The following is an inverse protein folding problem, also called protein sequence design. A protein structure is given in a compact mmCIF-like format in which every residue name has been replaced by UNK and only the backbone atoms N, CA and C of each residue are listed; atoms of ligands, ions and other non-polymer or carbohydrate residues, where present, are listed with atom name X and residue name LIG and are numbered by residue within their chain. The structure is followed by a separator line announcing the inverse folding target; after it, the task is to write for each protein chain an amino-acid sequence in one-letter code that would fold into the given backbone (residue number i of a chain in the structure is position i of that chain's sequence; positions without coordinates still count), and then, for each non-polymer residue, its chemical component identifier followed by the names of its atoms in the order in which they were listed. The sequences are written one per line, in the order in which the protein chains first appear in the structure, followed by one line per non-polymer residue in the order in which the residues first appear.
data_IF_533379289830
#
_entry.id   IF_533379289830
#
_cell.length_a   1.000
_cell.length_b   1.000
_cell.length_c   1.000
_cell.angle_alpha   90.00
_cell.angle_beta   90.00
_cell.angle_gamma   90.00
#
_symmetry.space_group_name_H-M   'P 1'
#
loop_
_entity.id
_entity.type
_entity.pdbx_description
1 polymer ?
#
# COMPACT_ATOMS: atom_id res chain seq x y z
N UNK A 1 21.85 33.74 54.93
CA UNK A 1 22.60 32.82 55.78
C UNK A 1 22.96 31.79 55.10
N UNK A 2 24.15 31.86 54.71
CA UNK A 2 25.33 31.03 54.82
C UNK A 2 24.95 29.63 54.87
N UNK A 3 25.97 28.87 53.67
CA UNK A 3 27.17 28.66 53.23
C UNK A 3 27.40 27.43 52.05
N UNK A 4 27.69 27.74 50.82
CA UNK A 4 29.48 27.64 50.74
C UNK A 4 29.71 26.50 50.71
N UNK A 5 29.98 25.82 49.94
CA UNK A 5 31.42 24.95 49.52
C UNK A 5 31.26 23.16 49.11
N UNK A 6 31.75 23.04 48.18
CA UNK A 6 32.86 23.02 47.05
C UNK A 6 33.09 21.39 46.63
N UNK A 7 33.93 21.23 45.63
CA UNK A 7 35.13 20.05 45.37
C UNK A 7 34.49 19.30 44.39
N UNK A 8 35.08 19.07 42.86
CA UNK A 8 34.74 18.16 41.98
C UNK A 8 35.32 17.04 42.45
N UNK A 9 35.38 16.24 40.89
CA UNK A 9 36.09 15.37 40.53
C UNK A 9 36.17 14.55 38.80
N UNK A 10 37.01 14.48 38.27
CA UNK A 10 36.89 13.82 36.97
C UNK A 10 37.19 12.17 37.38
N UNK A 11 36.59 11.54 36.70
CA UNK A 11 36.98 10.13 35.50
C UNK A 11 36.31 9.89 34.55
N UNK A 12 37.44 9.55 33.97
CA UNK A 12 37.69 9.11 32.64
C UNK A 12 37.09 7.19 32.69
N UNK A 13 35.83 6.97 32.18
CA UNK A 13 35.54 5.44 32.35
C UNK A 13 35.63 5.26 30.98
N UNK A 14 36.33 4.19 30.34
CA UNK A 14 36.52 3.41 29.07
C UNK A 14 35.73 2.66 28.12
N UNK A 15 35.55 2.96 27.27
CA UNK A 15 34.54 2.52 26.07
C UNK A 15 35.04 1.42 26.18
N UNK A 16 34.24 0.29 26.35
CA UNK A 16 34.02 -1.46 26.04
C UNK A 16 33.61 -1.19 24.78
N UNK A 17 34.67 -1.22 23.56
CA UNK A 17 34.48 -1.84 22.23
C UNK A 17 34.27 -3.27 22.16
N UNK A 18 32.35 -3.39 22.45
CA UNK A 18 32.34 -5.30 22.53
C UNK A 18 32.43 -5.42 20.37
N UNK A 19 33.04 -5.65 20.21
CA UNK A 19 32.88 -6.32 18.73
C UNK A 19 32.46 -7.65 19.13
N UNK A 20 31.00 -7.40 18.60
CA UNK A 20 30.49 -9.27 17.73
C UNK A 20 31.07 -9.83 16.64
N UNK A 21 32.20 -10.69 16.74
CA UNK A 21 32.52 -11.36 15.66
C UNK A 21 31.35 -12.22 15.06
N UNK A 22 30.49 -12.51 14.30
CA UNK A 22 29.47 -13.26 14.06
C UNK A 22 30.23 -14.68 13.17
N UNK A 23 30.39 -15.66 13.42
CA UNK A 23 31.51 -16.55 13.12
C UNK A 23 30.69 -16.85 11.72
N UNK A 24 31.77 -17.70 10.58
CA UNK A 24 32.05 -17.96 9.02
C UNK A 24 30.77 -18.65 9.11
N UNK A 25 30.63 -19.45 10.15
CA UNK A 25 29.37 -20.30 9.38
C UNK A 25 28.06 -20.43 9.55
N UNK A 26 27.22 -18.78 10.06
CA UNK A 26 26.11 -18.35 9.66
C UNK A 26 25.99 -17.59 8.59
N UNK A 27 27.03 -17.09 7.63
CA UNK A 27 27.22 -16.68 6.08
C UNK A 27 26.73 -18.28 5.43
N UNK A 28 27.74 -18.93 5.24
CA UNK A 28 27.70 -19.84 4.74
C UNK A 28 26.30 -20.93 4.42
N UNK A 29 25.32 -21.07 5.79
CA UNK A 29 24.23 -21.33 5.79
C UNK A 29 23.36 -20.67 5.04
N UNK A 30 23.56 -19.44 4.87
CA UNK A 30 22.53 -18.64 4.56
C UNK A 30 22.34 -18.97 2.70
N UNK A 31 23.96 -18.73 2.02
CA UNK A 31 24.13 -19.36 1.08
C UNK A 31 23.58 -20.24 0.52
N UNK A 32 23.67 -21.32 1.27
CA UNK A 32 23.29 -22.82 0.77
C UNK A 32 21.70 -22.93 1.08
N UNK A 33 20.99 -22.04 1.91
CA UNK A 33 19.70 -22.27 1.97
C UNK A 33 18.86 -20.94 0.81
N UNK A 34 19.49 -20.14 -0.02
CA UNK A 34 19.21 -19.68 -1.40
C UNK A 34 19.59 -20.41 -2.19
N UNK A 35 20.83 -21.15 -2.42
CA UNK A 35 20.95 -22.09 -4.04
C UNK A 35 19.61 -23.29 -3.57
N UNK A 36 19.70 -23.78 -2.29
CA UNK A 36 18.30 -24.72 -2.46
C UNK A 36 16.83 -24.68 -2.44
N UNK A 37 16.72 -23.43 -2.64
CA UNK A 37 15.72 -23.02 -3.12
C UNK A 37 15.23 -22.72 -4.58
N UNK A 38 16.45 -22.10 -5.42
CA UNK A 38 16.52 -22.17 -6.50
C UNK A 38 16.50 -23.47 -7.56
N UNK A 39 17.38 -24.69 -6.87
CA UNK A 39 17.24 -25.59 -7.37
C UNK A 39 15.98 -26.36 -7.06
N UNK A 40 14.97 -26.36 -6.18
CA UNK A 40 14.30 -27.00 -6.42
C UNK A 40 12.96 -25.83 -7.18
N UNK A 41 12.76 -24.62 -7.55
CA UNK A 41 12.38 -23.68 -8.62
C UNK A 41 12.91 -24.13 -9.91
N UNK A 42 14.07 -24.36 -10.24
CA UNK A 42 14.57 -24.70 -11.66
C UNK A 42 14.23 -25.86 -11.87
N UNK A 43 14.10 -26.37 -11.11
CA UNK A 43 14.04 -28.45 -11.53
C UNK A 43 12.09 -28.33 -11.90
N UNK A 44 11.60 -27.02 -11.81
CA UNK A 44 10.05 -27.11 -12.26
C UNK A 44 10.17 -26.52 -13.89
N UNK A 45 10.97 -25.96 -14.03
CA UNK A 45 11.00 -25.23 -15.17
C UNK A 45 11.47 -25.75 -16.94
N UNK A 46 12.41 -27.33 -16.69
CA UNK A 46 13.50 -28.45 -17.30
C UNK A 46 12.63 -29.08 -18.19
N UNK A 47 11.57 -28.85 -18.54
CA UNK A 47 11.66 -30.14 -19.87
C UNK A 47 11.15 -28.90 -20.90
N UNK A 48 11.37 -28.63 -22.05
CA UNK A 48 11.56 -27.50 -23.32
C UNK A 48 12.57 -28.05 -24.59
N UNK A 49 12.90 -28.88 -25.72
CA UNK A 49 13.71 -28.95 -26.25
C UNK A 49 14.97 -27.93 -26.62
N UNK A 50 15.82 -28.95 -26.60
CA UNK A 50 17.25 -28.73 -26.76
C UNK A 50 17.41 -28.36 -28.99
N UNK A 51 17.82 -27.33 -29.41
CA UNK A 51 17.90 -27.62 -30.78
C UNK A 51 18.98 -26.47 -30.99
N UNK A 52 20.13 -27.09 -31.21
CA UNK A 52 21.54 -26.77 -31.56
C UNK A 52 21.32 -26.05 -32.70
N UNK A 53 21.88 -24.90 -33.06
CA UNK A 53 22.78 -23.89 -33.96
C UNK A 53 23.12 -22.99 -33.90
N UNK A 54 24.52 -22.97 -34.09
CA UNK A 54 25.31 -21.90 -34.28
C UNK A 54 25.84 -21.30 -35.22
N UNK A 55 26.08 -20.28 -34.93
CA UNK A 55 26.92 -19.14 -36.36
C UNK A 55 27.26 -17.83 -35.74
N UNK A 56 28.02 -17.46 -36.07
CA UNK A 56 29.04 -16.46 -35.50
C UNK A 56 28.90 -15.17 -35.99
N UNK A 57 29.23 -14.22 -34.91
CA UNK A 57 29.87 -12.79 -35.33
C UNK A 57 29.18 -11.52 -36.24
N UNK A 58 29.02 -10.79 -35.97
CA UNK A 58 29.13 -9.61 -36.74
C UNK A 58 28.55 -7.97 -36.53
N UNK A 59 28.96 -7.06 -35.66
CA UNK A 59 29.22 -5.78 -36.04
C UNK A 59 28.05 -4.64 -36.15
N UNK A 60 28.29 -3.22 -36.04
CA UNK A 60 27.10 -3.31 -35.74
C UNK A 60 26.60 -1.68 -37.31
N UNK A 61 25.25 -1.14 -37.16
CA UNK A 61 24.83 0.19 -37.94
C UNK A 61 23.73 0.83 -36.99
N UNK A 62 24.15 1.88 -37.48
CA UNK A 62 23.83 3.21 -36.71
C UNK A 62 22.10 3.25 -37.71
N UNK A 63 21.10 4.00 -36.95
CA UNK A 63 20.51 5.30 -37.60
C UNK A 63 19.16 4.69 -38.55
N UNK A 64 18.01 5.25 -38.01
CA UNK A 64 17.19 5.96 -38.57
C UNK A 64 15.99 6.23 -37.66
N UNK A 65 15.22 7.68 -37.21
CA UNK A 65 13.86 8.21 -36.53
C UNK A 65 13.16 7.36 -38.03
N UNK A 66 11.89 6.96 -37.03
CA UNK A 66 10.52 6.52 -38.22
C UNK A 66 9.11 6.94 -37.69
N UNK A 67 8.69 7.44 -37.71
CA UNK A 67 7.03 7.95 -37.47
C UNK A 67 6.61 6.68 -37.53
N UNK A 68 5.68 5.81 -36.62
CA UNK A 68 5.21 4.98 -36.41
C UNK A 68 3.65 5.84 -36.15
N UNK A 69 3.08 5.51 -37.35
CA UNK A 69 0.94 5.75 -37.58
C UNK A 69 0.62 4.70 -37.05
N UNK A 70 -0.39 4.83 -36.46
CA UNK A 70 -1.43 4.17 -35.79
C UNK A 70 -1.82 3.56 -36.94
N UNK A 71 -2.71 2.11 -36.74
CA UNK A 71 -3.85 1.65 -37.71
C UNK A 71 -5.07 1.24 -37.31
N UNK A 72 -6.15 1.60 -37.37
CA UNK A 72 -7.88 1.56 -37.02
C UNK A 72 -7.63 0.55 -36.52
N UNK A 73 -9.13 0.23 -35.96
CA UNK A 73 -9.96 -0.38 -36.14
C UNK A 73 -10.63 -1.09 -36.56
N UNK A 74 -10.50 -2.07 -36.59
CA UNK A 74 -11.64 -3.33 -37.63
C UNK A 74 -12.44 -4.02 -37.02
N UNK A 75 -13.43 -3.62 -36.92
CA UNK A 75 -14.73 -4.91 -36.75
C UNK A 75 -14.52 -6.38 -37.41
N UNK A 76 -14.37 -7.29 -36.23
CA UNK A 76 -14.80 -8.79 -36.73
C UNK A 76 -16.08 -9.38 -36.54
N UNK A 77 -16.63 -10.40 -37.39
CA UNK A 77 -17.47 -10.54 -37.66
C UNK A 77 -17.80 -12.05 -36.87
N UNK A 78 -19.59 -11.98 -36.60
CA UNK A 78 -20.28 -13.20 -35.57
C UNK A 78 -19.83 -14.55 -36.59
N UNK A 79 -19.50 -15.69 -35.33
CA UNK A 79 -19.59 -17.02 -35.84
C UNK A 79 -20.24 -17.81 -34.54
N UNK A 80 -21.03 -18.72 -34.11
CA UNK A 80 -21.23 -19.39 -33.29
C UNK A 80 -20.60 -20.53 -32.57
N UNK A 81 -19.96 -21.08 -31.66
CA UNK A 81 -19.47 -21.35 -31.06
C UNK A 81 -19.83 -21.75 -29.67
N UNK A 82 -21.07 -21.69 -28.87
CA UNK A 82 -21.22 -22.11 -27.62
C UNK A 82 -21.74 -23.49 -26.70
N UNK A 83 -21.03 -24.44 -27.20
CA UNK A 83 -21.19 -25.73 -26.81
C UNK A 83 -19.92 -26.49 -26.10
N UNK A 84 -19.22 -26.12 -26.91
CA UNK A 84 -17.80 -27.23 -26.50
C UNK A 84 -16.60 -25.67 -25.36
N UNK A 85 -16.65 -24.95 -25.83
CA UNK A 85 -15.57 -23.86 -25.17
C UNK A 85 -16.09 -24.21 -23.41
N UNK A 86 -17.45 -24.68 -22.67
CA UNK A 86 -18.07 -24.13 -21.63
C UNK A 86 -17.38 -25.58 -20.97
N UNK A 87 -17.26 -27.01 -21.83
CA UNK A 87 -16.79 -27.61 -20.83
C UNK A 87 -15.28 -27.68 -20.88
N UNK A 88 -14.42 -27.78 -21.77
CA UNK A 88 -13.23 -27.07 -21.65
C UNK A 88 -12.24 -25.92 -20.64
N UNK A 89 -13.82 -24.60 -20.67
CA UNK A 89 -13.51 -24.02 -19.39
C UNK A 89 -13.77 -24.72 -18.35
N UNK A 90 -14.99 -25.05 -17.95
CA UNK A 90 -14.96 -25.91 -16.86
C UNK A 90 -14.18 -26.56 -16.39
N UNK A 91 -13.64 -27.88 -17.23
CA UNK A 91 -11.95 -28.77 -17.24
C UNK A 91 -10.79 -27.66 -16.48
N UNK A 92 -10.89 -26.43 -17.42
CA UNK A 92 -9.50 -25.83 -16.99
C UNK A 92 -9.26 -25.06 -15.51
N UNK A 93 -10.95 -24.31 -15.27
CA UNK A 93 -11.02 -23.97 -13.50
C UNK A 93 -10.62 -25.28 -12.72
N UNK A 94 -11.48 -26.41 -12.91
CA UNK A 94 -11.58 -27.31 -11.60
C UNK A 94 -10.01 -27.59 -11.55
N UNK A 95 -8.96 -27.31 -12.88
CA UNK A 95 -7.74 -28.08 -12.26
C UNK A 95 -6.67 -26.93 -11.68
N UNK A 96 -7.22 -25.88 -11.89
CA UNK A 96 -6.42 -24.61 -11.39
C UNK A 96 -6.85 -24.63 -10.18
N UNK A 97 -7.84 -24.85 -9.29
CA UNK A 97 -7.93 -24.67 -8.27
C UNK A 97 -7.54 -25.84 -7.19
N UNK A 98 -7.63 -27.03 -7.89
CA UNK A 98 -6.75 -27.98 -7.31
C UNK A 98 -4.70 -27.53 -7.20
N UNK A 99 -4.73 -27.27 -7.81
CA UNK A 99 -3.24 -26.67 -7.96
C UNK A 99 -3.13 -26.02 -7.02
N UNK A 100 -3.86 -24.59 -7.03
CA UNK A 100 -3.64 -23.26 -6.21
C UNK A 100 -3.78 -24.22 -4.51
N UNK A 101 -4.51 -24.58 -4.79
CA UNK A 101 -4.67 -25.76 -2.99
C UNK A 101 -3.23 -26.37 -3.03
N UNK A 102 -2.95 -27.28 -3.74
CA UNK A 102 -1.94 -28.38 -3.46
C UNK A 102 -0.53 -27.05 -3.22
N UNK A 103 -0.33 -25.54 -4.11
CA UNK A 103 0.94 -25.22 -4.21
C UNK A 103 0.65 -24.33 -2.62
N UNK A 104 -0.73 -24.13 -2.15
CA UNK A 104 -0.94 -22.94 -0.95
C UNK A 104 -0.47 -24.23 0.12
N UNK A 105 -0.41 -25.36 0.71
CA UNK A 105 -0.52 -26.18 1.01
C UNK A 105 1.20 -26.49 1.48
N UNK A 106 2.18 -26.89 -0.32
CA UNK A 106 3.22 -27.26 0.17
C UNK A 106 4.14 -26.12 0.48
N UNK A 107 3.58 -24.45 0.12
CA UNK A 107 4.16 -23.34 0.73
C UNK A 107 4.32 -22.83 2.41
N UNK A 108 3.36 -23.43 2.80
CA UNK A 108 2.72 -23.24 4.41
C UNK A 108 3.37 -24.15 4.94
N UNK A 109 3.61 -25.59 4.37
CA UNK A 109 4.76 -27.08 4.67
C UNK A 109 6.22 -25.94 5.05
N UNK A 110 6.62 -25.41 4.00
CA UNK A 110 8.07 -25.39 3.78
C UNK A 110 8.25 -23.89 4.83
N UNK A 111 7.38 -23.10 5.05
CA UNK A 111 7.37 -22.39 6.14
C UNK A 111 7.24 -22.58 7.49
N UNK A 112 6.60 -23.21 7.59
CA UNK A 112 6.27 -23.95 9.25
C UNK A 112 7.80 -25.10 9.22
N UNK A 113 7.95 -25.15 8.30
CA UNK A 113 9.29 -26.56 8.65
C UNK A 113 11.30 -25.26 8.69
N UNK A 114 10.47 -23.85 8.69
CA UNK A 114 11.93 -23.25 8.47
C UNK A 114 11.17 -21.93 9.71
N UNK A 115 10.24 -21.81 10.47
CA UNK A 115 10.13 -20.71 11.10
C UNK A 115 10.41 -21.09 12.36
N UNK A 116 11.00 -20.42 13.54
CA UNK A 116 11.71 -19.94 14.45
C UNK A 116 9.87 -20.29 15.61
N UNK A 117 10.21 -21.44 17.06
CA UNK A 117 8.94 -21.75 17.42
C UNK A 117 8.50 -20.35 18.03
N UNK A 118 8.93 -19.32 18.71
CA UNK A 118 8.77 -18.19 18.94
C UNK A 118 7.24 -17.62 18.19
N UNK A 119 7.56 -17.98 16.54
CA UNK A 119 6.34 -17.05 16.08
C UNK A 119 4.89 -18.16 15.71
N UNK A 120 4.90 -18.88 16.54
CA UNK A 120 3.78 -19.81 16.74
C UNK A 120 2.28 -19.29 16.53
N UNK A 121 2.12 -18.22 17.06
CA UNK A 121 0.80 -17.44 16.89
C UNK A 121 0.97 -16.81 15.57
N UNK A 122 1.94 -15.97 15.25
CA UNK A 122 1.99 -15.51 13.72
C UNK A 122 1.74 -16.22 12.49
N UNK A 123 2.34 -17.59 12.73
CA UNK A 123 2.04 -18.47 11.38
C UNK A 123 0.54 -19.25 11.49
N UNK A 124 0.11 -18.94 12.74
CA UNK A 124 -1.49 -19.31 12.81
C UNK A 124 -2.46 -18.57 11.95
N UNK A 125 -1.98 -17.35 12.26
CA UNK A 125 -2.73 -16.03 11.34
C UNK A 125 -2.22 -16.10 9.66
N UNK A 126 -1.12 -16.01 9.51
CA UNK A 126 -0.11 -16.11 8.11
C UNK A 126 -1.11 -17.86 7.33
N UNK A 127 -1.09 -18.67 8.05
CA UNK A 127 -1.46 -19.62 7.87
C UNK A 127 -3.34 -19.93 7.22
N UNK A 128 -4.10 -19.30 7.93
CA UNK A 128 -5.69 -18.58 8.10
C UNK A 128 -5.64 -17.95 6.94
N UNK A 129 -4.84 -17.06 7.02
CA UNK A 129 -4.92 -15.69 6.04
C UNK A 129 -4.11 -16.45 4.29
N UNK A 130 -3.23 -16.95 4.53
CA UNK A 130 -3.10 -17.78 2.93
C UNK A 130 -4.46 -19.01 2.71
N UNK A 131 -4.48 -19.13 3.27
CA UNK A 131 -5.82 -20.39 2.74
C UNK A 131 -6.75 -19.09 2.07
N UNK A 132 -7.42 -18.10 2.80
CA UNK A 132 -8.54 -17.22 2.39
C UNK A 132 -8.08 -16.98 1.21
N UNK A 133 -6.71 -16.27 1.03
CA UNK A 133 -6.05 -15.61 -0.26
C UNK A 133 -5.89 -17.01 -1.38
N UNK A 134 -5.69 -17.79 -0.98
CA UNK A 134 -6.19 -19.20 -2.18
C UNK A 134 -7.29 -19.12 -2.74
N UNK A 135 -8.36 -19.09 -2.06
CA UNK A 135 -9.77 -19.32 -2.02
C UNK A 135 -9.95 -17.94 -2.79
N UNK A 136 -9.60 -16.62 -2.62
CA UNK A 136 -9.99 -15.65 -3.49
C UNK A 136 -9.36 -15.34 -5.23
N UNK A 137 -7.76 -16.19 -5.25
CA UNK A 137 -7.43 -16.59 -6.27
C UNK A 137 -7.92 -17.50 -7.29
N UNK A 138 -8.44 -18.17 -6.41
CA UNK A 138 -9.67 -19.47 -7.15
C UNK A 138 -10.79 -18.68 -7.91
N UNK A 139 -11.63 -17.76 -6.91
CA UNK A 139 -12.54 -16.85 -6.97
C UNK A 139 -12.51 -15.64 -8.37
N UNK A 140 -10.83 -15.22 -8.37
CA UNK A 140 -10.60 -14.67 -9.22
C UNK A 140 -9.75 -15.34 -10.56
N UNK A 141 -10.00 -16.48 -10.64
CA UNK A 141 -9.51 -17.10 -12.24
C UNK A 141 -7.91 -16.93 -11.85
N UNK A 142 -7.54 -16.93 -11.25
CA UNK A 142 -5.80 -16.76 -11.40
C UNK A 142 -5.16 -18.01 -11.52
N UNK A 143 -4.48 -18.03 -13.29
CA UNK A 143 -3.39 -19.04 -13.43
C UNK A 143 -2.86 -19.31 -12.67
N UNK A 144 -3.14 -20.82 -12.14
CA UNK A 144 -2.11 -21.52 -11.42
C UNK A 144 -0.68 -21.56 -11.32
N UNK A 145 0.01 -20.84 -12.69
CA UNK A 145 1.29 -20.44 -12.65
C UNK A 145 1.85 -19.02 -11.78
N UNK A 146 1.00 -18.26 -12.53
CA UNK A 146 0.64 -16.88 -11.64
C UNK A 146 0.62 -16.85 -10.23
N UNK A 147 -0.51 -17.74 -9.67
CA UNK A 147 -0.41 -17.78 -8.33
C UNK A 147 0.75 -18.47 -7.70
N UNK A 148 1.76 -18.96 -8.26
CA UNK A 148 2.32 -19.99 -7.38
C UNK A 148 3.65 -18.90 -7.55
N UNK A 149 4.30 -18.42 -8.65
CA UNK A 149 4.69 -17.00 -8.77
C UNK A 149 4.98 -16.15 -7.48
N UNK A 150 3.42 -15.72 -7.34
CA UNK A 150 3.20 -14.87 -6.11
C UNK A 150 3.69 -15.45 -5.19
N UNK A 151 3.13 -16.57 -4.62
CA UNK A 151 3.36 -17.21 -3.40
C UNK A 151 4.68 -17.24 -3.35
N UNK A 152 5.36 -17.96 -3.88
CA UNK A 152 6.87 -17.98 -3.86
C UNK A 152 7.64 -16.52 -3.44
N UNK A 153 7.63 -16.10 -3.94
CA UNK A 153 7.62 -14.32 -3.66
C UNK A 153 7.50 -13.86 -2.42
N UNK A 154 6.14 -14.16 -2.06
CA UNK A 154 4.97 -13.80 -0.53
C UNK A 154 6.02 -14.45 0.69
N UNK A 155 6.28 -15.78 0.51
CA UNK A 155 6.83 -16.75 1.17
C UNK A 155 8.26 -16.52 1.53
N UNK A 156 9.39 -15.70 0.35
CA UNK A 156 10.46 -15.23 0.70
C UNK A 156 10.68 -14.19 1.15
N UNK A 157 9.96 -13.26 1.09
CA UNK A 157 9.76 -11.54 1.66
C UNK A 157 9.31 -11.71 3.14
N UNK A 158 8.36 -12.60 3.10
CA UNK A 158 7.59 -12.17 4.54
C UNK A 158 8.58 -13.00 5.42
N UNK A 159 8.72 -14.42 4.80
CA UNK A 159 10.10 -15.20 6.08
C UNK A 159 11.28 -14.41 6.33
N UNK A 160 11.72 -13.27 4.94
CA UNK A 160 13.02 -12.38 5.71
C UNK A 160 12.22 -10.94 6.68
N UNK A 161 11.27 -10.81 6.36
CA UNK A 161 10.88 -9.65 7.15
C UNK A 161 10.34 -10.37 8.35
N UNK A 162 10.06 -11.73 8.88
CA UNK A 162 9.93 -12.00 10.45
C UNK A 162 10.82 -12.13 10.93
N UNK A 163 12.45 -12.59 10.11
CA UNK A 163 13.92 -13.24 10.56
C UNK A 163 14.31 -11.39 10.88
N UNK A 164 14.55 -10.93 10.30
CA UNK A 164 15.02 -9.35 10.26
C UNK A 164 13.93 -8.06 9.66
N UNK A 165 12.42 -7.57 10.96
CA UNK A 165 12.27 -6.30 9.97
C UNK A 165 12.87 -5.70 9.87
N UNK A 166 12.64 -4.77 8.92
CA UNK A 166 12.93 -3.64 8.70
C UNK A 166 13.02 -2.37 9.08
N UNK A 167 13.60 -1.49 9.43
CA UNK A 167 13.55 -0.23 9.99
C UNK A 167 13.38 1.15 9.39
N UNK A 168 12.13 1.45 9.38
CA UNK A 168 11.84 2.78 8.29
C UNK A 168 12.74 3.82 8.69
N UNK A 169 13.04 4.58 7.75
CA UNK A 169 13.13 6.21 7.76
C UNK A 169 12.03 6.82 7.98
N UNK A 170 11.94 8.24 8.70
CA UNK A 170 11.11 9.93 8.14
C UNK A 170 10.55 9.55 6.98
N UNK A 171 11.86 9.51 5.97
CA UNK A 171 10.74 9.45 5.02
C UNK A 171 11.16 8.31 3.82
N UNK A 172 10.80 7.14 3.76
CA UNK A 172 11.06 5.90 2.67
C UNK A 172 10.55 6.29 1.96
N UNK A 173 11.90 5.55 0.80
CA UNK A 173 11.45 5.93 -0.53
C UNK A 173 11.47 4.57 -0.83
N UNK A 174 10.10 4.16 -1.72
CA UNK A 174 9.01 2.96 -2.59
C UNK A 174 11.23 2.02 -3.04
N UNK A 175 11.19 0.52 -2.63
CA UNK A 175 12.01 -0.56 -3.05
C UNK A 175 11.57 -1.19 -4.18
N UNK A 176 12.58 -1.03 -5.35
CA UNK A 176 11.77 -1.30 -6.65
C UNK A 176 13.13 -2.43 -6.80
N UNK A 177 14.25 -2.55 -6.22
CA UNK A 177 15.39 -3.27 -6.56
C UNK A 177 16.03 -3.53 -5.49
N UNK A 178 16.33 -4.84 -5.16
CA UNK A 178 16.72 -6.21 -6.38
C UNK A 178 15.49 -6.75 -7.02
N UNK A 179 14.57 -6.51 -5.65
CA UNK A 179 13.39 -7.22 -5.60
C UNK A 179 12.49 -5.54 -5.67
N UNK A 180 11.42 -5.86 -6.56
CA UNK A 180 9.95 -5.17 -6.68
C UNK A 180 8.97 -5.22 -5.71
N UNK A 181 8.77 -4.39 -4.78
CA UNK A 181 8.17 -4.47 -3.59
C UNK A 181 6.63 -3.90 -4.10
N UNK A 182 7.14 -2.71 -4.92
CA UNK A 182 5.27 -2.19 -5.28
C UNK A 182 4.87 -2.94 -6.10
N UNK A 183 5.71 -3.57 -7.50
CA UNK A 183 4.74 -4.28 -8.47
C UNK A 183 4.40 -5.69 -7.26
N UNK A 184 5.66 -6.61 -6.89
CA UNK A 184 4.80 -7.59 -6.19
C UNK A 184 3.44 -7.36 -5.11
N UNK A 185 3.38 -5.98 -4.52
CA UNK A 185 2.19 -6.13 -3.43
C UNK A 185 1.23 -5.57 -4.37
N UNK A 186 1.55 -4.95 -5.72
CA UNK A 186 0.49 -4.43 -6.46
C UNK A 186 -0.40 -5.89 -7.13
N UNK A 187 0.52 -7.18 -7.67
CA UNK A 187 0.07 -8.01 -7.89
C UNK A 187 -0.62 -8.98 -6.81
N UNK A 188 0.14 -8.75 -5.84
CA UNK A 188 -0.63 -9.51 -4.61
C UNK A 188 -2.18 -9.56 -3.96
N UNK A 189 -2.18 -7.78 -4.00
CA UNK A 189 -3.59 -7.39 -3.79
C UNK A 189 -4.25 -7.46 -4.88
N UNK A 190 -4.22 -7.32 -6.08
CA UNK A 190 -4.95 -7.54 -7.94
C UNK A 190 -6.26 -8.24 -7.65
N UNK A 191 -6.14 -10.08 -6.99
CA UNK A 191 -6.85 -10.92 -6.93
C UNK A 191 -8.06 -10.43 -5.81
N UNK A 192 -7.72 -9.53 -4.83
CA UNK A 192 -8.80 -9.30 -3.82
C UNK A 192 -9.48 -8.39 -4.78
N UNK A 193 -9.90 -7.80 -5.52
CA UNK A 193 -10.23 -6.36 -6.16
C UNK A 193 -11.36 -7.39 -7.26
N UNK A 194 -12.68 -6.90 -7.03
CA UNK A 194 -13.41 -7.07 -8.16
C UNK A 194 -13.84 -6.19 -8.77
N UNK A 195 -13.14 -6.11 -9.77
CA UNK A 195 -12.97 -5.26 -10.73
C UNK A 195 -14.39 -4.71 -11.64
N UNK A 196 -15.18 -5.91 -11.62
CA UNK A 196 -16.25 -5.67 -12.33
C UNK A 196 -17.53 -4.42 -11.76
N UNK A 197 -16.66 -4.35 -10.07
CA UNK A 197 -18.08 -3.98 -8.85
C UNK A 197 -17.10 -2.49 -8.51
N UNK A 198 -15.81 -2.69 -9.04
CA UNK A 198 -14.66 -1.62 -8.27
C UNK A 198 -15.00 -0.15 -9.26
N UNK A 199 -15.14 1.02 -8.78
CA UNK A 199 -14.69 1.85 -10.07
C UNK A 199 -14.07 3.19 -9.63
N UNK A 200 -13.56 3.94 -9.87
CA UNK A 200 -12.74 5.36 -9.93
C UNK A 200 -13.07 6.30 -10.65
N UNK A 201 -13.64 7.07 -9.75
CA UNK A 201 -14.51 8.23 -10.05
C UNK A 201 -13.47 9.62 -9.91
N UNK A 202 -14.29 10.68 -10.71
CA UNK A 202 -13.06 12.15 -10.41
C UNK A 202 -11.80 12.03 -11.57
N UNK A 203 -12.33 11.06 -12.25
CA UNK A 203 -10.94 11.27 -13.61
C UNK A 203 -10.84 12.48 -14.01
N UNK A 204 -11.47 13.19 -14.00
CA UNK A 204 -11.14 15.04 -15.17
C UNK A 204 -10.11 14.84 -13.66
N UNK A 205 -10.53 14.87 -12.10
CA UNK A 205 -9.47 15.97 -11.57
C UNK A 205 -8.38 15.41 -11.02
N UNK A 206 -7.94 14.06 -11.35
CA UNK A 206 -6.79 13.18 -11.64
C UNK A 206 -5.82 14.10 -12.99
N UNK A 207 -6.24 13.99 -13.79
CA UNK A 207 -5.44 15.14 -14.89
C UNK A 207 -5.10 16.54 -14.39
N UNK A 208 -6.03 17.43 -13.65
CA UNK A 208 -5.77 18.57 -13.02
C UNK A 208 -4.40 18.12 -11.91
N UNK A 209 -4.69 17.12 -11.46
CA UNK A 209 -3.28 16.61 -10.31
C UNK A 209 -2.20 16.49 -11.03
N UNK A 210 -2.54 15.65 -12.11
CA UNK A 210 -1.39 15.33 -13.11
C UNK A 210 -0.47 16.84 -13.44
N UNK A 211 -1.80 17.21 -13.86
CA UNK A 211 -0.99 18.92 -14.77
C UNK A 211 -0.39 19.98 -13.42
N UNK A 212 -0.56 19.59 -12.58
CA UNK A 212 -0.18 20.06 -10.84
C UNK A 212 1.30 19.45 -10.44
N UNK A 213 1.37 18.54 -10.55
CA UNK A 213 2.86 17.81 -10.57
C UNK A 213 3.83 18.30 -11.64
N UNK A 214 3.38 18.05 -12.35
CA UNK A 214 3.76 18.28 -13.66
C UNK A 214 4.53 19.34 -14.11
N UNK A 215 3.50 20.40 -13.32
CA UNK A 215 4.18 22.24 -13.43
C UNK A 215 5.10 22.48 -12.13
N UNK A 216 5.24 21.49 -11.53
CA UNK A 216 6.28 21.43 -10.28
C UNK A 216 5.53 22.02 -8.96
N UNK A 217 3.99 22.28 -8.91
CA UNK A 217 3.70 22.27 -7.62
C UNK A 217 3.16 20.97 -7.11
N UNK A 218 2.72 21.23 -5.54
CA UNK A 218 2.50 20.27 -4.69
C UNK A 218 0.89 19.98 -5.29
N UNK A 219 0.38 18.31 -4.31
CA UNK A 219 -0.93 18.21 -4.24
C UNK A 219 -0.75 17.85 -2.97
N UNK A 220 -1.92 17.29 -2.16
CA UNK A 220 -2.32 17.30 -0.85
C UNK A 220 -3.98 16.27 -1.22
N UNK A 221 -3.67 15.14 -1.32
CA UNK A 221 -4.86 14.41 -1.08
C UNK A 221 -5.21 13.93 0.78
N UNK A 222 -6.69 14.78 0.77
CA UNK A 222 -7.03 14.66 2.19
C UNK A 222 -7.99 13.79 1.87
N UNK A 223 -7.96 12.00 2.43
CA UNK A 223 -8.95 11.07 2.85
C UNK A 223 -9.38 10.93 3.38
N UNK A 224 -10.65 9.80 3.72
CA UNK A 224 -10.76 8.90 4.86
C UNK A 224 -9.57 7.12 4.29
N UNK A 225 -10.24 6.60 5.35
CA UNK A 225 -8.84 5.63 5.46
C UNK A 225 -9.97 4.29 5.94
N UNK A 226 -9.79 3.08 5.42
CA UNK A 226 -10.40 1.88 5.34
C UNK A 226 -9.83 0.69 5.93
N UNK A 227 -8.66 0.46 5.45
CA UNK A 227 -8.05 -0.80 5.50
C UNK A 227 -6.16 -0.28 5.17
N UNK A 228 -5.70 -1.35 5.83
CA UNK A 228 -4.03 -1.20 5.34
C UNK A 228 -3.62 -1.56 4.06
N UNK A 229 -4.93 -1.60 3.21
CA UNK A 229 -4.52 -2.29 1.80
C UNK A 229 -5.03 -1.27 1.05
N UNK A 230 -5.70 0.21 0.93
CA UNK A 230 -5.50 1.17 0.85
C UNK A 230 -4.60 1.70 -0.35
N UNK A 231 -3.21 1.82 -0.22
CA UNK A 231 -2.17 2.20 -1.21
C UNK A 231 -2.90 1.62 -2.18
N UNK A 232 -2.36 -0.44 -1.91
CA UNK A 232 -2.57 -1.37 -3.26
C UNK A 232 -3.67 -0.85 -4.08
N UNK A 233 -4.92 -0.61 -3.18
CA UNK A 233 -6.35 -0.05 -3.92
C UNK A 233 -6.28 0.93 -4.71
N UNK A 234 -5.37 1.95 -4.51
CA UNK A 234 -5.27 3.27 -5.07
C UNK A 234 -4.79 2.72 -6.31
N UNK A 235 -3.60 2.31 -5.97
CA UNK A 235 -2.59 1.82 -7.40
C UNK A 235 -3.72 1.17 -8.30
N UNK A 236 -4.07 -0.22 -8.25
CA UNK A 236 -4.39 -0.97 -8.84
C UNK A 236 -5.71 -0.39 -9.92
N UNK A 237 -6.18 0.68 -9.19
CA UNK A 237 -7.89 1.42 -9.93
C UNK A 237 -6.94 2.28 -10.63
N UNK A 238 -5.64 2.95 -10.33
CA UNK A 238 -5.23 4.18 -11.44
C UNK A 238 -4.56 3.17 -12.38
N UNK A 239 -3.74 2.26 -12.22
CA UNK A 239 -3.30 1.26 -13.18
C UNK A 239 -4.02 1.26 -14.14
N UNK A 240 -5.72 0.41 -13.73
CA UNK A 240 -6.82 -0.59 -14.74
C UNK A 240 -6.91 1.49 -15.86
N UNK A 241 -6.65 2.58 -15.22
CA UNK A 241 -6.94 3.68 -15.64
C UNK A 241 -5.85 4.26 -17.20
N UNK A 242 -4.47 3.19 -17.43
CA UNK A 242 -3.46 3.73 -17.07
C UNK A 242 -2.71 4.98 -17.34
N UNK A 243 -3.40 5.43 -15.45
CA UNK A 243 -2.89 6.03 -14.71
C UNK A 243 -1.36 5.57 -14.01
N UNK A 244 0.21 5.94 -13.88
CA UNK A 244 0.84 5.55 -13.29
C UNK A 244 1.47 6.58 -12.54
N UNK A 245 0.60 7.30 -12.31
CA UNK A 245 0.81 8.58 -11.29
C UNK A 245 0.63 8.16 -9.48
N UNK A 246 0.15 6.97 -9.53
CA UNK A 246 0.40 6.45 -8.27
C UNK A 246 1.74 5.76 -7.45
N UNK A 247 2.83 5.51 -8.13
CA UNK A 247 3.70 5.21 -7.74
C UNK A 247 4.67 6.24 -7.35
N UNK A 248 4.07 7.40 -7.67
CA UNK A 248 4.81 8.45 -6.68
C UNK A 248 4.33 9.20 -5.75
N UNK A 249 2.87 8.56 -5.35
CA UNK A 249 1.93 9.14 -4.24
C UNK A 249 2.72 8.69 -2.35
N UNK A 250 2.76 9.69 -1.83
CA UNK A 250 3.44 9.87 -0.74
C UNK A 250 2.85 9.16 0.27
N UNK A 251 2.58 8.46 1.24
CA UNK A 251 1.57 8.10 2.00
C UNK A 251 2.11 8.62 3.52
N UNK A 252 1.42 9.29 3.80
CA UNK A 252 1.70 9.64 5.25
C UNK A 252 1.42 8.39 6.11
N UNK A 253 2.10 7.64 6.78
CA UNK A 253 1.82 6.82 7.03
C UNK A 253 2.03 6.12 9.13
N UNK A 254 1.18 5.23 9.88
CA UNK A 254 1.39 5.23 11.16
C UNK A 254 2.24 4.21 11.29
N UNK A 255 2.26 3.96 12.77
CA UNK A 255 3.59 3.02 13.35
C UNK A 255 3.26 1.31 12.97
N UNK A 256 2.04 1.47 12.55
CA UNK A 256 1.42 -0.34 12.55
C UNK A 256 2.15 -0.49 11.34
N UNK A 257 1.83 -0.45 9.96
CA UNK A 257 2.32 -0.79 8.75
C UNK A 257 3.72 -0.88 8.82
N UNK A 258 4.64 0.06 9.38
CA UNK A 258 5.67 0.10 9.70
C UNK A 258 6.58 -0.85 10.59
N UNK A 259 5.76 -1.56 11.21
CA UNK A 259 6.27 -2.56 12.44
C UNK A 259 5.76 -3.83 12.56
N UNK A 260 4.50 -4.28 11.85
CA UNK A 260 4.24 -5.17 11.91
C UNK A 260 4.66 -6.38 10.81
N UNK A 261 5.53 -7.29 10.77
CA UNK A 261 6.26 -7.64 10.32
C UNK A 261 5.31 -8.44 8.95
N UNK A 262 3.81 -8.84 9.16
CA UNK A 262 3.02 -9.26 7.90
C UNK A 262 2.83 -7.88 7.48
N UNK A 263 2.65 -6.58 7.44
CA UNK A 263 2.78 -5.67 7.09
C UNK A 263 4.05 -4.76 5.65
N UNK A 264 5.42 -5.08 6.77
CA UNK A 264 6.23 -4.27 6.51
C UNK A 264 6.71 -4.72 5.05
N UNK A 265 6.78 -5.71 4.34
CA UNK A 265 7.16 -6.30 3.08
C UNK A 265 6.07 -5.44 2.21
N UNK A 266 4.89 -5.27 2.08
CA UNK A 266 3.68 -4.21 1.35
C UNK A 266 4.04 -2.71 1.80
N UNK A 267 4.86 -2.54 2.65
CA UNK A 267 5.42 -0.65 3.44
C UNK A 267 6.33 -1.16 2.77
N UNK A 268 7.29 -1.92 2.54
CA UNK A 268 8.68 -1.61 1.35
C UNK A 268 8.32 -1.21 -0.15
N UNK A 269 6.86 -1.47 -0.73
CA UNK A 269 6.66 -1.30 -1.43
C UNK A 269 6.63 0.40 -2.17
N UNK A 270 6.20 1.17 -1.18
CA UNK A 270 5.54 2.08 -0.77
C UNK A 270 6.22 3.42 -0.61
N UNK A 271 6.03 4.74 -1.21
CA UNK A 271 6.59 5.79 -0.60
C UNK A 271 6.03 6.08 0.58
N UNK A 272 6.96 6.49 1.85
CA UNK A 272 6.02 6.45 3.03
C UNK A 272 6.70 7.86 4.09
N UNK A 273 6.22 8.97 4.58
CA UNK A 273 6.35 9.78 5.71
C UNK A 273 5.41 9.17 6.66
N UNK A 274 7.15 8.59 7.70
CA UNK A 274 6.83 7.60 8.56
C UNK A 274 6.55 8.60 9.85
N UNK A 275 4.87 8.33 10.36
CA UNK A 275 4.83 9.46 11.96
C UNK A 275 4.06 8.29 12.84
N UNK A 276 4.26 8.43 14.11
CA UNK A 276 3.69 8.10 14.99
C UNK A 276 2.15 9.00 15.45
N UNK A 277 1.13 7.90 14.94
CA UNK A 277 0.14 9.10 15.26
C UNK A 277 -0.71 9.45 16.70
N UNK A 278 -1.48 10.09 16.85
CA UNK A 278 -1.65 10.77 18.18
C UNK A 278 -2.63 9.75 18.96
N UNK A 279 -2.98 8.60 18.43
CA UNK A 279 -3.78 7.51 18.89
C UNK A 279 -2.36 6.60 19.74
N UNK A 280 -1.63 6.83 19.40
CA UNK A 280 -0.33 5.95 19.96
C UNK A 280 1.17 6.84 20.26
N UNK A 281 0.98 8.00 20.10
CA UNK A 281 2.00 8.85 20.67
C UNK A 281 2.10 8.67 22.12
N UNK A 282 1.20 8.33 22.85
CA UNK A 282 1.64 8.59 24.07
C UNK A 282 1.83 6.67 24.83
N UNK A 283 1.95 6.25 23.85
CA UNK A 283 1.85 4.72 24.58
C UNK A 283 2.91 3.90 23.56
N UNK A 284 4.21 3.72 24.66
CA UNK A 284 3.99 3.39 25.89
C UNK A 284 4.53 4.52 26.32
N UNK A 285 4.30 5.48 27.36
CA UNK A 285 4.33 7.17 27.69
C UNK A 285 6.16 7.05 28.12
N UNK A 286 7.06 6.46 28.37
CA UNK A 286 8.62 6.71 28.16
C UNK A 286 9.04 6.57 26.74
N UNK A 287 8.42 6.61 25.79
CA UNK A 287 8.91 6.58 24.35
C UNK A 287 8.45 7.77 23.88
N UNK A 288 7.56 8.57 24.84
CA UNK A 288 6.66 10.02 23.90
C UNK A 288 7.62 10.92 23.75
N UNK A 289 8.82 10.80 24.00
CA UNK A 289 9.92 12.30 23.67
C UNK A 289 10.48 11.51 22.71
N UNK A 290 10.91 10.55 22.21
CA UNK A 290 11.33 9.89 20.97
C UNK A 290 10.40 9.94 20.09
N UNK A 291 9.32 9.91 20.28
CA UNK A 291 7.90 9.83 18.96
C UNK A 291 7.72 10.61 18.44
N UNK A 292 7.39 11.97 19.77
CA UNK A 292 7.37 13.51 19.14
C UNK A 292 8.67 13.96 18.62
N UNK A 293 9.94 13.76 19.06
CA UNK A 293 11.23 14.00 17.93
C UNK A 293 10.99 13.05 16.69
N UNK A 294 10.95 11.43 16.50
CA UNK A 294 10.57 11.37 15.35
C UNK A 294 9.55 12.41 13.94
N UNK A 295 8.38 12.65 14.90
CA UNK A 295 7.47 13.36 13.97
C UNK A 295 7.89 14.60 13.66
N UNK A 296 8.36 15.68 14.74
CA UNK A 296 9.01 16.78 14.29
C UNK A 296 10.08 16.78 13.45
N UNK A 297 11.04 15.43 13.03
CA UNK A 297 11.88 15.39 11.87
C UNK A 297 11.29 15.13 10.73
N UNK A 298 10.16 13.71 10.67
CA UNK A 298 9.15 13.76 9.83
C UNK A 298 8.62 14.89 9.08
N UNK A 299 7.91 15.87 10.40
CA UNK A 299 7.29 17.22 9.91
C UNK A 299 7.88 18.67 8.87
N UNK A 300 9.00 18.58 9.45
CA UNK A 300 10.55 19.05 8.67
C UNK A 300 10.97 18.65 7.09
N UNK A 301 10.69 17.28 7.28
CA UNK A 301 10.56 16.55 5.96
C UNK A 301 10.13 16.84 5.03
N UNK A 302 8.80 16.79 5.54
CA UNK A 302 7.17 17.28 4.72
C UNK A 302 7.66 18.34 4.31
N UNK A 303 7.74 19.00 4.93
CA UNK A 303 8.20 20.73 4.63
C UNK A 303 9.26 21.10 3.87
N UNK A 304 9.97 20.31 3.76
CA UNK A 304 11.60 20.33 2.98
C UNK A 304 10.92 19.87 1.59
N UNK A 305 9.83 19.25 1.18
CA UNK A 305 9.39 18.03 -0.26
C UNK A 305 8.13 19.17 -0.45
N UNK A 306 7.33 19.78 0.36
CA UNK A 306 6.61 20.86 -0.26
C UNK A 306 7.13 22.09 -0.75
N UNK A 307 8.60 22.25 -0.33
CA UNK A 307 9.50 23.67 -0.94
C UNK A 307 10.23 23.12 -2.00
N UNK A 308 10.71 21.95 -1.98
CA UNK A 308 11.08 21.11 -3.37
C UNK A 308 10.00 21.06 -4.60
N UNK A 309 8.77 21.17 -4.22
CA UNK A 309 7.77 21.00 -5.26
C UNK A 309 7.57 19.65 -5.96
N UNK A 310 6.59 19.45 -6.46
CA UNK A 310 6.07 18.14 -7.83
C UNK A 310 5.40 17.27 -6.47
N UNK A 311 5.55 17.81 -5.08
CA UNK A 311 5.26 16.51 -4.18
C UNK A 311 3.80 16.02 -4.16
N UNK A 312 3.57 15.04 -3.88
CA UNK A 312 2.05 14.50 -4.41
C UNK A 312 2.10 13.55 -2.92
N UNK A 313 1.11 13.99 -2.03
CA UNK A 313 1.02 13.41 -0.59
C UNK A 313 -0.55 12.85 -0.75
N UNK A 314 -0.72 11.64 0.11
CA UNK A 314 -2.05 11.22 0.55
C UNK A 314 -1.76 11.44 1.91
N UNK A 315 -2.76 11.64 2.80
CA UNK A 315 -3.58 11.63 4.52
C UNK A 315 -4.60 11.44 4.72
N UNK A 316 -4.84 10.79 5.62
CA UNK A 316 -6.13 10.36 6.59
C UNK A 316 -6.19 11.14 7.80
N UNK A 317 -6.44 12.46 7.75
CA UNK A 317 -6.64 13.00 9.31
C UNK A 317 -7.13 13.14 10.14
N UNK A 318 -8.13 11.84 10.14
CA UNK A 318 -8.84 11.33 10.93
C UNK A 318 -7.49 10.32 12.03
N UNK A 319 -6.10 10.15 10.88
CA UNK A 319 -5.15 9.58 12.27
C UNK A 319 -5.34 7.88 12.26
N UNK A 320 -6.55 7.50 12.17
CA UNK A 320 -6.91 5.42 11.93
C UNK A 320 -8.10 5.59 11.02
N UNK A 321 -8.26 3.73 10.57
CA UNK A 321 -9.18 3.30 9.61
C UNK A 321 -10.44 3.93 10.12
N UNK A 322 -11.67 4.03 9.17
CA UNK A 322 -13.10 4.15 9.84
C UNK A 322 -13.55 2.54 10.27
N UNK A 323 -14.49 2.51 10.85
CA UNK A 323 -15.13 2.13 12.04
C UNK A 323 -16.76 1.71 11.18
N UNK A 324 -17.17 0.25 11.61
CA UNK A 324 -19.21 0.15 11.71
C UNK A 324 -19.47 0.89 12.55
N UNK A 325 -20.50 1.83 12.63
CA UNK A 325 -21.18 2.00 13.28
C UNK A 325 -21.38 1.43 14.14
N UNK A 326 -21.99 1.38 15.44
CA UNK A 326 -22.21 0.13 16.74
C UNK A 326 -23.67 -0.50 16.65
N UNK A 327 -24.17 0.57 15.82
CA UNK A 327 -26.52 0.04 15.88
C UNK A 327 -26.14 0.02 14.18
N UNK A 328 -25.92 0.94 13.43
CA UNK A 328 -26.32 0.03 11.92
C UNK A 328 -25.36 -0.93 11.08
N UNK A 329 -24.09 -1.50 11.83
CA UNK A 329 -23.16 -2.34 11.42
C UNK A 329 -22.19 -1.63 9.85
N UNK A 330 -22.98 -0.63 9.76
CA UNK A 330 -22.16 -0.21 8.28
C UNK A 330 -20.86 1.10 8.40
N UNK A 331 -20.01 0.93 8.01
CA UNK A 331 -18.80 1.47 8.29
C UNK A 331 -19.32 2.75 7.70
N UNK A 332 -18.90 3.95 8.79
CA UNK A 332 -18.91 5.24 8.63
C UNK A 332 -17.05 5.97 8.57
N UNK A 333 -17.48 7.31 7.60
CA UNK A 333 -16.22 7.88 7.60
C UNK A 333 -15.80 8.60 9.03
N UNK A 334 -14.27 8.33 9.44
CA UNK A 334 -13.95 8.99 10.97
C UNK A 334 -13.99 10.36 10.63
N UNK A 335 -14.11 11.15 11.77
CA UNK A 335 -13.71 12.76 11.70
C UNK A 335 -12.46 13.14 11.81
N UNK A 336 -12.43 13.81 10.34
CA UNK A 336 -10.82 14.56 10.51
C UNK A 336 -10.49 15.49 11.68
N UNK A 337 -9.22 15.26 12.01
CA UNK A 337 -8.57 15.85 13.17
C UNK A 337 -8.41 17.78 12.56
N UNK A 338 -9.41 18.27 12.62
CA UNK A 338 -9.62 19.55 12.29
C UNK A 338 -7.84 20.39 11.88
N UNK A 339 -7.44 20.12 12.74
CA UNK A 339 -5.90 20.36 13.45
C UNK A 339 -5.18 20.17 12.70
N UNK A 340 -4.66 18.61 12.26
CA UNK A 340 -4.12 18.40 11.44
C UNK A 340 -4.57 18.58 9.64
N UNK A 341 -5.70 19.10 9.39
CA UNK A 341 -6.42 19.39 8.08
C UNK A 341 -5.58 21.23 8.33
N UNK A 342 -5.33 21.67 8.89
CA UNK A 342 -4.99 22.98 9.12
C UNK A 342 -3.30 23.14 9.06
N UNK A 343 -3.01 22.35 9.80
CA UNK A 343 -1.64 22.15 9.53
C UNK A 343 -0.52 22.08 8.26
N UNK A 344 -1.44 21.18 7.04
CA UNK A 344 -1.35 21.12 6.05
C UNK A 344 -0.98 22.57 5.21
N UNK A 345 -2.66 22.90 5.23
CA UNK A 345 -2.73 24.58 4.92
C UNK A 345 -1.33 25.52 5.24
N UNK A 346 -1.11 25.25 6.61
CA UNK A 346 -0.24 26.06 6.88
C UNK A 346 1.26 25.90 6.22
N UNK A 347 1.61 24.64 6.29
CA UNK A 347 2.78 24.39 5.25
C UNK A 347 2.56 24.44 4.30
N UNK A 348 1.74 24.37 3.30
CA UNK A 348 1.70 24.77 1.73
C UNK A 348 1.67 26.08 1.34
N UNK A 349 1.11 26.98 2.89
CA UNK A 349 1.25 28.66 2.92
C UNK A 349 2.87 28.90 2.95
N UNK A 350 3.84 28.13 4.12
CA UNK A 350 4.97 28.22 3.89
C UNK A 350 5.90 27.63 3.00
N UNK A 351 5.17 27.20 2.20
CA UNK A 351 6.33 26.52 1.19
C UNK A 351 5.92 26.98 -0.25
N UNK A 352 4.81 27.94 -0.25
CA UNK A 352 4.74 28.87 -1.17
C UNK A 352 5.42 30.35 -0.86
N UNK A 353 5.53 31.04 0.29
CA UNK A 353 6.25 31.78 0.36
C UNK A 353 7.45 31.48 0.48
N UNK A 354 8.10 30.65 0.69
CA UNK A 354 9.58 30.12 1.06
C UNK A 354 10.21 29.70 -0.98
N UNK A 355 9.38 29.60 -1.32
CA UNK A 355 10.24 28.78 -2.61
C UNK A 355 8.82 29.29 -3.62
N UNK A 356 7.94 29.52 -3.75
CA UNK A 356 7.06 29.64 -4.68
C UNK A 356 6.37 28.72 -5.61
N UNK A 357 6.10 27.74 -4.61
CA UNK A 357 5.68 26.13 -4.76
C UNK A 357 4.52 25.99 -4.30
N UNK A 358 2.96 26.29 -5.04
CA UNK A 358 2.41 26.00 -4.70
C UNK A 358 1.38 24.64 -3.98
N UNK A 359 0.68 24.98 -3.76
CA UNK A 359 -0.12 23.38 -2.69
C UNK A 359 -1.66 23.24 -2.95
N UNK A 360 -2.07 22.62 -3.75
CA UNK A 360 -3.50 21.84 -3.85
C UNK A 360 -4.00 21.07 -3.17
N UNK A 361 -5.29 21.53 -2.72
CA UNK A 361 -5.91 20.32 -2.18
C UNK A 361 -6.78 19.70 -2.24
N UNK A 362 -6.92 18.61 -2.71
CA UNK A 362 -8.30 17.21 -3.09
C UNK A 362 -8.85 16.66 -2.23
N UNK A 363 -10.05 16.70 -1.96
CA UNK A 363 -10.84 15.59 -0.98
C UNK A 363 -10.59 14.19 -1.66
N UNK A 364 -10.85 13.00 -1.33
CA UNK A 364 -10.70 11.68 -1.45
C UNK A 364 -11.72 10.86 -0.25
N UNK A 365 -12.57 10.41 -1.09
CA UNK A 365 -13.90 9.50 -0.37
C UNK A 365 -13.04 8.03 -1.50
N UNK A 366 -13.18 7.14 -0.23
CA UNK A 366 -12.83 5.50 -0.40
C UNK A 366 -13.97 4.54 0.31
N UNK A 367 -14.30 4.04 -0.50
CA UNK A 367 -14.45 2.60 -0.13
C UNK A 367 -13.92 1.27 -0.46
N UNK A 368 -13.13 0.41 0.60
CA UNK A 368 -12.01 -0.35 0.65
C UNK A 368 -11.99 -1.25 1.30
N UNK A 369 -13.20 -0.80 2.85
CA UNK A 369 -13.44 -2.32 3.75
C UNK A 369 -13.31 -3.46 3.74
N UNK A 370 -14.33 -3.88 2.02
CA UNK A 370 -14.32 -5.29 1.81
C UNK A 370 -13.31 -5.78 1.75
N UNK A 371 -12.16 -5.47 1.22
CA UNK A 371 -10.65 -6.27 1.02
C UNK A 371 -9.82 -7.08 2.20
N UNK A 372 -9.16 -5.98 3.15
CA UNK A 372 -9.07 -6.31 4.07
C UNK A 372 -9.31 -5.84 5.74
N UNK A 373 -10.76 -5.94 6.39
CA UNK A 373 -11.28 -5.14 7.30
C UNK A 373 -10.57 -4.90 8.27
N UNK A 374 -10.40 -3.83 9.38
CA UNK A 374 -10.51 -4.06 10.43
C UNK A 374 -10.94 -5.13 11.37
N UNK A 375 -10.49 -5.33 12.42
CA UNK A 375 -10.76 -6.39 13.65
C UNK A 375 -12.44 -5.63 14.06
N UNK A 376 -13.25 -6.36 15.07
CA UNK A 376 -14.57 -5.60 15.34
C UNK A 376 -13.89 -4.99 16.55
N UNK A 377 -12.60 -5.12 16.84
CA UNK A 377 -12.39 -4.33 18.04
C UNK A 377 -11.21 -3.44 17.87
N UNK A 378 -11.78 -2.03 18.84
CA UNK A 378 -11.60 -0.98 19.08
C UNK A 378 -10.40 -0.34 19.22
N UNK A 379 -9.22 -1.42 19.42
CA UNK A 379 -7.65 -1.30 19.82
C UNK A 379 -6.79 -2.30 18.93
N UNK A 380 -6.39 -1.50 17.52
CA UNK A 380 -5.61 -2.46 17.10
C UNK A 380 -4.32 -3.02 17.56
N UNK A 381 -4.07 -4.10 17.57
CA UNK A 381 -3.00 -4.21 17.79
C UNK A 381 -1.93 -5.12 16.67
N UNK A 382 -0.49 -5.10 17.07
CA UNK A 382 -0.11 -5.92 15.92
C UNK A 382 0.12 -7.77 16.38
N UNK A 383 -0.16 -8.40 15.28
CA UNK A 383 -0.51 -10.13 15.09
C UNK A 383 -2.41 -10.05 15.38
N UNK A 384 -2.79 -8.93 14.30
CA UNK A 384 -4.07 -8.95 14.14
C UNK A 384 -4.84 -10.66 13.18
N UNK A 385 -6.02 -10.91 13.53
CA UNK A 385 -6.61 -11.81 12.76
C UNK A 385 -6.93 -10.97 11.35
N UNK A 386 -6.21 -11.58 10.15
CA UNK A 386 -6.35 -10.63 8.99
C UNK A 386 -7.30 -11.59 7.96
N UNK A 387 -7.93 -10.83 7.29
CA UNK A 387 -8.86 -11.32 5.89
C UNK A 387 -8.62 -11.43 4.78
N UNK A 388 -8.04 -12.15 3.30
CA UNK A 388 -7.80 -11.77 2.57
C UNK A 388 -8.87 -12.15 1.32
N UNK A 389 -10.07 -11.37 1.83
CA UNK A 389 -11.23 -11.36 1.27
C UNK A 389 -11.56 -10.46 -0.68
N UNK A 390 -12.17 -11.52 -1.16
CA UNK A 390 -12.42 -10.63 -2.76
C UNK A 390 -13.48 -9.50 -2.26
N UNK A 391 -13.67 -8.57 -2.26
CA UNK A 391 -14.55 -7.52 -2.31
C UNK A 391 -14.33 -6.44 -3.61
N UNK A 392 -15.01 -5.27 -3.47
CA UNK A 392 -15.47 -4.22 -4.31
C UNK A 392 -14.30 -3.08 -3.77
N UNK A 393 -13.95 -2.29 -4.29
CA UNK A 393 -13.34 -1.09 -4.22
C UNK A 393 -14.06 0.31 -5.04
N UNK A 394 -14.29 1.27 -4.18
CA UNK A 394 -14.32 2.46 -5.01
C UNK A 394 -13.80 3.56 -4.65
N UNK A 395 -13.32 4.76 -4.98
CA UNK A 395 -12.53 5.11 -4.78
C UNK A 395 -12.77 6.66 -5.62
N UNK A 396 -12.68 7.78 -5.36
CA UNK A 396 -13.01 8.94 -6.01
C UNK A 396 -12.58 10.16 -5.37
N UNK A 397 -11.94 10.83 -6.51
CA UNK A 397 -11.00 12.26 -6.16
C UNK A 397 -12.02 13.37 -6.64
N UNK A 398 -12.00 13.92 -5.33
CA UNK A 398 -12.89 15.33 -5.15
C UNK A 398 -12.55 16.67 -6.00
N UNK A 399 -13.29 17.37 -5.67
CA UNK A 399 -13.15 18.85 -6.48
C UNK A 399 -12.12 19.28 -5.54
N UNK A 400 -11.36 20.26 -6.21
CA UNK A 400 -9.71 20.71 -5.08
C UNK A 400 -10.70 22.54 -4.26
N UNK A 401 -10.37 21.96 -3.30
CA UNK A 401 -10.68 23.00 -2.34
C UNK A 401 -9.84 23.91 -1.82
N UNK A 402 -9.95 25.22 -2.16
CA UNK A 402 -9.01 26.16 -2.32
C UNK A 402 -9.41 27.23 -0.84
N UNK A 403 -7.82 27.51 -0.27
CA UNK A 403 -8.19 27.77 0.91
C UNK A 403 -7.88 29.95 0.64
N UNK A 404 -9.36 30.13 -0.28
CA UNK A 404 -9.30 31.53 -0.42
C UNK A 404 -9.19 32.01 0.52
N UNK A 405 -8.84 33.92 0.44
CA UNK A 405 -9.03 34.49 1.43
C UNK A 405 -10.56 35.82 1.16
N UNK A 406 -11.47 35.38 1.79
CA UNK A 406 -13.00 36.05 1.54
C UNK A 406 -12.96 37.53 2.30
N UNK A 407 -13.20 38.78 1.94
CA UNK A 407 -12.78 39.93 2.26
C UNK A 407 -14.22 39.85 3.13
N UNK A 408 -14.14 40.43 4.62
CA UNK A 408 -14.95 40.31 5.62
C UNK A 408 -14.62 39.19 6.43
N UNK A 409 -14.39 38.29 6.05
CA UNK A 409 -14.01 36.59 6.65
C UNK A 409 -12.74 36.73 7.73
N UNK A 410 -13.10 36.48 9.29
CA UNK A 410 -11.97 36.31 10.13
C UNK A 410 -11.10 34.97 9.40
N UNK A 411 -9.92 35.12 9.59
CA UNK A 411 -9.19 33.80 9.56
C UNK A 411 -9.36 32.46 10.32
N UNK A 412 -10.65 32.63 11.32
CA UNK A 412 -11.04 31.62 11.89
C UNK A 412 -12.13 30.61 11.15
N UNK A 413 -12.75 31.73 10.97
CA UNK A 413 -13.94 31.04 10.28
C UNK A 413 -13.62 30.74 8.90
N UNK A 414 -12.49 31.29 7.81
CA UNK A 414 -11.99 30.43 6.40
C UNK A 414 -11.17 29.39 7.13
N UNK A 415 -10.94 28.93 8.02
CA UNK A 415 -10.29 28.02 8.97
C UNK A 415 -11.25 26.48 8.94
N UNK A 416 -12.01 27.23 9.18
CA UNK A 416 -13.71 26.76 9.25
C UNK A 416 -14.01 25.58 8.18
N UNK A 417 -14.49 27.08 7.17
CA UNK A 417 -14.91 26.86 5.93
C UNK A 417 -14.40 25.80 4.96
N UNK A 418 -13.14 26.05 5.27
CA UNK A 418 -11.95 24.73 4.32
C UNK A 418 -12.45 23.83 5.02
N UNK A 419 -12.01 23.25 6.19
CA UNK A 419 -12.05 22.07 6.59
C UNK A 419 -13.99 21.39 6.48
N UNK A 420 -14.77 22.63 6.89
CA UNK A 420 -16.18 21.88 6.03
C UNK A 420 -16.16 21.43 4.87
N UNK A 421 -15.79 22.20 3.78
CA UNK A 421 -15.65 22.16 2.78
C UNK A 421 -15.43 20.34 1.90
N UNK A 422 -14.06 20.22 2.61
CA UNK A 422 -13.37 19.06 2.81
C UNK A 422 -13.95 17.56 3.19
N UNK A 423 -14.67 18.35 4.58
CA UNK A 423 -15.62 17.25 5.14
C UNK A 423 -16.61 16.73 4.16
N UNK A 424 -16.99 17.69 4.02
CA UNK A 424 -18.80 17.33 3.38
C UNK A 424 -18.17 17.06 1.86
N UNK A 425 -18.01 17.25 1.23
CA UNK A 425 -17.46 16.60 -0.12
C UNK A 425 -17.07 14.86 0.24
N UNK A 426 -15.92 14.57 1.20
CA UNK A 426 -15.54 13.57 1.60
C UNK A 426 -16.81 12.54 2.67
N UNK A 427 -17.35 13.06 3.02
CA UNK A 427 -19.05 12.54 3.41
C UNK A 427 -19.88 12.17 2.51
N UNK A 428 -20.34 13.29 1.85
CA UNK A 428 -21.19 13.71 0.50
C UNK A 428 -21.26 12.24 -0.43
N UNK A 429 -19.51 12.57 -0.94
CA UNK A 429 -19.31 11.18 -1.82
C UNK A 429 -19.47 9.45 -1.15
N UNK A 430 -18.69 9.05 -0.13
CA UNK A 430 -18.86 8.40 0.72
C UNK A 430 -20.25 7.78 0.48
N UNK A 431 -21.08 8.47 1.15
CA UNK A 431 -22.40 8.11 1.35
C UNK A 431 -23.15 7.42 -0.08
N UNK A 432 -22.53 8.15 -1.51
CA UNK A 432 -23.36 7.83 -3.00
C UNK A 432 -21.96 6.26 -2.86
N UNK A 433 -20.88 6.26 -2.42
CA UNK A 433 -20.50 4.56 -3.19
C UNK A 433 -21.11 4.02 -2.18
N UNK A 434 -21.20 4.21 -0.75
CA UNK A 434 -21.96 3.19 0.26
C UNK A 434 -23.35 2.79 -0.71
N UNK A 435 -23.74 3.75 -0.94
CA UNK A 435 -25.38 3.13 -1.80
C UNK A 435 -25.43 2.34 -2.87
N UNK A 436 -24.46 2.88 -3.66
CA UNK A 436 -24.02 2.30 -5.41
C UNK A 436 -23.76 0.97 -4.74
N UNK A 437 -22.75 0.49 -3.72
CA UNK A 437 -22.90 -1.44 -3.67
C UNK A 437 -23.38 -1.98 -3.17
N UNK A 438 -24.35 -1.02 -2.09
CA UNK A 438 -25.75 -1.43 -1.70
C UNK A 438 -26.77 -1.84 -2.57
N UNK A 439 -26.73 -1.17 -3.57
CA UNK A 439 -27.44 -1.47 -5.16
C UNK A 439 -26.84 -2.69 -6.13
N UNK A 440 -25.36 -2.92 -5.77
CA UNK A 440 -24.93 -3.85 -6.57
C UNK A 440 -24.72 -4.85 -6.16
N UNK A 441 -24.76 -5.27 -4.79
CA UNK A 441 -25.31 -6.06 -3.89
C UNK A 441 -26.57 -6.78 -4.14
N UNK A 442 -27.67 -6.47 -3.97
CA UNK A 442 -28.76 -5.89 -4.39
C UNK A 442 -29.14 -6.75 -5.50
N UNK A 443 -28.20 -6.40 -6.68
CA UNK A 443 -28.69 -6.76 -7.79
C UNK A 443 -27.96 -8.36 -7.87
N UNK A 444 -26.98 -8.85 -7.21
CA UNK A 444 -26.28 -9.71 -7.55
C UNK A 444 -27.10 -11.15 -6.68
N UNK A 445 -27.98 -10.56 -5.39
CA UNK A 445 -28.66 -11.45 -4.94
C UNK A 445 -29.48 -11.83 -5.86
N UNK A 446 -30.39 -10.75 -6.43
CA UNK A 446 -31.39 -11.01 -7.21
C UNK A 446 -31.34 -11.56 -8.89
N UNK A 447 -29.73 -11.61 -9.32
CA UNK A 447 -29.04 -12.36 -10.04
C UNK A 447 -28.96 -14.12 -9.78
N UNK A 448 -28.49 -14.49 -8.36
CA UNK A 448 -28.20 -15.45 -7.95
C UNK A 448 -29.56 -16.48 -7.47
N UNK A 449 -31.04 -15.43 -7.55
CA UNK A 449 -31.60 -16.70 -6.79
C UNK A 449 -32.93 -17.13 -7.83
#
# INVERSE_FOLDING_TARGET
RREVEGHGATSRGDVMLVSFDLSSRTRSCIIILIASVFVCILSFQGRGNAGWGTERLGAPVTSRCGRVSTPGLRRCPNLPFRRTMDRLRRDVKVNSAAEINAITEKSLEALKANAPESMGSMMSILEEFMHEYAHTNILAETPAAKYAEVMGQSMQVMGQALSQPHKFEILHRAIRQPFDYYRWGVDFFRPLIEQDTSMLYGVSNLEKVVNYIEKGDNVVILSNHQTEVDPQAIEILLEDQGCDLASELIFVAGHKVTTDPLAIPFSLGQNLLCIHSKKYIEKPPEKKAEKQAHNTRTMKKMQELLEEGSAFLWVAPSGGRDRPDPESREFVVAPFDERSVQMFKLMANKANRNSGKDTHFFPMAMLTHELVPPPDGVQAQVGEKRSAKRGAAMIWFGEEVKDERVEGVADRQRHAIFYENVMKQVLEKYDELAKERKNQLEKLKVEAS
#
